data_IF_107097725673
#
_entry.id   IF_107097725673
#
_cell.length_a   1.000
_cell.length_b   1.000
_cell.length_c   1.000
_cell.angle_alpha   90.00
_cell.angle_beta   90.00
_cell.angle_gamma   90.00
#
_symmetry.space_group_name_H-M   'P 1'
#
loop_
_entity.id
_entity.type
_entity.pdbx_description
1 polymer ?
#
# COMPACT_ATOMS: atom_id res chain seq x y z
N UNK A 1 -8.44 10.30 -70.88
CA UNK A 1 -7.58 9.61 -69.78
C UNK A 1 -6.83 10.51 -69.24
N UNK A 2 -6.80 10.87 -67.79
CA UNK A 2 -5.86 11.64 -67.18
C UNK A 2 -6.69 12.22 -65.70
N UNK A 3 -7.45 11.32 -64.96
CA UNK A 3 -7.70 11.80 -63.74
C UNK A 3 -7.89 10.57 -62.45
N UNK A 4 -6.55 9.73 -62.91
CA UNK A 4 -6.83 8.52 -61.67
C UNK A 4 -5.61 8.35 -60.91
N UNK A 5 -4.74 9.52 -60.66
CA UNK A 5 -3.41 8.87 -60.49
C UNK A 5 -2.92 10.04 -59.32
N UNK A 6 -3.99 11.19 -58.55
CA UNK A 6 -3.82 12.15 -57.64
C UNK A 6 -4.20 11.95 -56.61
N UNK A 7 -5.24 10.72 -56.31
CA UNK A 7 -5.52 9.98 -54.75
C UNK A 7 -5.13 9.30 -54.07
N UNK A 8 -3.90 8.84 -54.16
CA UNK A 8 -3.26 7.58 -53.72
C UNK A 8 -1.75 8.12 -52.95
N UNK A 9 -1.33 9.35 -52.83
CA UNK A 9 -0.29 9.95 -51.75
C UNK A 9 -1.03 11.00 -50.40
N UNK A 10 -2.07 10.59 -50.00
CA UNK A 10 -2.45 11.67 -48.83
C UNK A 10 -2.96 10.92 -47.56
N UNK A 11 -2.89 9.37 -48.11
CA UNK A 11 -3.47 8.74 -46.53
C UNK A 11 -1.78 8.18 -45.80
N UNK A 12 -0.64 8.78 -45.68
CA UNK A 12 0.26 8.41 -45.44
C UNK A 12 1.10 9.28 -43.91
N UNK A 13 0.35 10.58 -43.96
CA UNK A 13 1.14 11.84 -43.38
C UNK A 13 0.33 12.14 -42.08
N UNK A 14 -0.79 11.30 -41.34
CA UNK A 14 -1.49 11.81 -40.32
C UNK A 14 -1.01 10.65 -38.82
N UNK A 15 -0.42 9.64 -39.87
CA UNK A 15 0.24 8.87 -38.34
C UNK A 15 1.15 9.06 -37.96
N UNK A 16 1.98 10.53 -37.93
CA UNK A 16 3.01 10.52 -37.37
C UNK A 16 3.40 11.59 -36.14
N UNK A 17 2.33 12.67 -36.37
CA UNK A 17 2.44 13.66 -36.23
C UNK A 17 1.46 13.87 -33.86
N UNK A 18 1.21 12.85 -33.82
CA UNK A 18 0.79 12.93 -32.11
C UNK A 18 1.71 12.23 -31.56
N UNK A 19 2.91 11.60 -32.41
CA UNK A 19 4.30 11.36 -31.33
C UNK A 19 5.00 12.57 -30.98
N UNK A 20 5.26 13.91 -31.59
CA UNK A 20 5.71 14.74 -31.69
C UNK A 20 5.15 16.03 -30.89
N UNK A 21 4.26 16.17 -30.38
CA UNK A 21 3.80 17.00 -29.31
C UNK A 21 4.11 17.14 -28.10
N UNK A 22 4.89 16.10 -27.57
CA UNK A 22 5.25 16.15 -26.15
C UNK A 22 6.39 16.20 -25.66
N UNK A 23 7.48 16.85 -26.82
CA UNK A 23 8.72 16.71 -26.36
C UNK A 23 8.74 18.74 -26.43
N UNK A 24 7.80 18.93 -26.55
CA UNK A 24 7.93 20.41 -26.33
C UNK A 24 7.06 21.02 -25.38
N UNK A 25 6.56 20.25 -24.37
CA UNK A 25 6.19 21.05 -23.22
C UNK A 25 7.59 20.75 -22.25
N UNK A 26 8.53 21.63 -22.30
CA UNK A 26 10.08 21.88 -21.61
C UNK A 26 10.03 21.54 -20.56
N UNK A 27 9.58 20.64 -19.60
CA UNK A 27 9.43 20.07 -18.10
C UNK A 27 9.32 18.75 -18.58
N UNK A 28 10.45 17.66 -18.87
CA UNK A 28 9.78 16.28 -19.12
C UNK A 28 9.53 15.18 -18.27
N UNK A 29 8.64 14.48 -17.98
CA UNK A 29 8.32 13.57 -17.72
C UNK A 29 9.76 13.24 -17.27
N UNK A 30 10.45 13.01 -15.85
CA UNK A 30 11.57 12.55 -15.95
C UNK A 30 12.68 13.60 -17.14
N UNK A 31 13.34 14.81 -16.35
CA UNK A 31 14.48 15.41 -16.76
C UNK A 31 15.69 14.38 -16.78
N UNK A 32 16.61 14.45 -17.81
CA UNK A 32 17.68 13.80 -18.82
C UNK A 32 17.97 12.42 -17.59
N UNK A 33 17.65 11.54 -17.41
CA UNK A 33 17.79 10.54 -16.41
C UNK A 33 18.64 9.79 -17.00
N UNK A 34 19.94 10.41 -16.18
CA UNK A 34 21.37 9.56 -17.02
C UNK A 34 21.16 8.17 -16.63
N UNK A 35 21.66 7.20 -17.69
CA UNK A 35 21.60 6.18 -17.73
C UNK A 35 22.47 5.09 -16.33
N UNK A 36 22.45 5.81 -15.21
CA UNK A 36 23.57 5.47 -13.90
C UNK A 36 22.58 4.98 -13.15
N UNK A 37 22.20 3.64 -13.04
CA UNK A 37 21.76 3.18 -11.85
C UNK A 37 21.84 3.67 -10.37
N UNK A 38 20.98 3.00 -9.60
CA UNK A 38 21.21 3.71 -7.82
C UNK A 38 23.08 3.33 -7.25
N UNK A 39 23.55 4.73 -7.10
CA UNK A 39 24.84 4.54 -6.44
C UNK A 39 24.30 3.66 -5.56
N UNK A 40 25.95 2.97 -4.82
CA UNK A 40 26.63 2.27 -3.69
C UNK A 40 24.94 1.28 -3.45
N UNK A 41 24.07 0.71 -4.33
CA UNK A 41 23.61 -0.51 -4.47
C UNK A 41 24.13 -1.99 -4.95
N UNK A 42 24.20 -2.97 -4.92
CA UNK A 42 23.91 -4.35 -5.48
C UNK A 42 22.30 -4.27 -5.95
N UNK A 43 22.75 -5.03 -7.63
CA UNK A 43 21.10 -4.27 -8.51
C UNK A 43 20.76 -5.51 -8.96
N UNK A 44 19.66 -6.20 -8.39
CA UNK A 44 18.75 -7.84 -8.84
C UNK A 44 17.92 -7.10 -10.00
N UNK A 45 17.87 -7.17 -11.57
CA UNK A 45 17.12 -6.45 -12.35
C UNK A 45 15.93 -7.78 -12.48
N UNK A 46 14.58 -7.22 -12.88
CA UNK A 46 13.94 -7.79 -13.94
C UNK A 46 13.48 -9.08 -13.10
N UNK A 47 13.49 -9.05 -12.11
CA UNK A 47 12.42 -9.95 -11.33
C UNK A 47 10.92 -9.65 -11.10
N UNK A 48 10.16 -10.99 -11.90
CA UNK A 48 9.03 -10.97 -12.05
C UNK A 48 7.97 -11.27 -10.53
N UNK A 49 7.41 -10.48 -9.90
CA UNK A 49 6.56 -10.81 -8.97
C UNK A 49 5.64 -11.01 -9.07
N UNK A 50 5.00 -11.44 -10.48
CA UNK A 50 3.48 -12.11 -10.26
C UNK A 50 3.91 -13.65 -10.24
N UNK A 51 5.01 -13.94 -11.65
CA UNK A 51 5.29 -15.40 -11.80
C UNK A 51 4.71 -15.61 -12.83
N UNK A 52 4.28 -14.62 -13.80
CA UNK A 52 3.20 -15.21 -14.95
C UNK A 52 4.61 -14.48 -16.27
N UNK A 53 5.35 -13.96 -16.53
CA UNK A 53 6.48 -13.42 -17.09
C UNK A 53 6.24 -12.28 -17.94
N UNK A 54 5.61 -11.58 -17.67
CA UNK A 54 5.20 -10.19 -18.46
C UNK A 54 5.96 -9.19 -17.88
N UNK A 55 6.18 -8.01 -18.68
CA UNK A 55 7.30 -7.42 -18.65
C UNK A 55 7.00 -5.86 -17.43
N UNK A 56 5.50 -5.65 -17.94
CA UNK A 56 5.10 -5.23 -16.77
C UNK A 56 4.76 -5.52 -15.55
N UNK A 57 5.27 -6.99 -14.71
CA UNK A 57 5.36 -7.34 -13.55
C UNK A 57 6.50 -7.96 -13.27
N UNK A 58 7.40 -6.67 -13.69
CA UNK A 58 9.03 -6.82 -13.36
C UNK A 58 9.36 -5.77 -12.33
N UNK A 59 10.11 -5.82 -11.69
CA UNK A 59 10.53 -4.92 -10.89
C UNK A 59 12.10 -4.97 -10.71
N UNK A 60 12.99 -3.85 -10.46
CA UNK A 60 14.21 -3.95 -9.96
C UNK A 60 14.52 -3.75 -8.17
N UNK A 61 15.72 -4.57 -7.76
CA UNK A 61 15.90 -4.74 -6.45
C UNK A 61 17.06 -3.78 -6.21
N UNK A 62 17.12 -3.24 -5.51
CA UNK A 62 18.32 -2.30 -4.92
C UNK A 62 18.63 -2.65 -3.66
N UNK A 63 19.87 -2.98 -3.46
CA UNK A 63 20.47 -3.60 -1.93
C UNK A 63 21.30 -2.21 -1.65
N UNK A 64 21.75 -1.80 -0.59
CA UNK A 64 22.68 -1.13 -0.25
C UNK A 64 23.80 -1.65 -0.05
N UNK A 65 25.07 -1.57 -0.41
CA UNK A 65 26.27 -2.31 -0.02
C UNK A 65 26.97 -2.65 1.07
N UNK A 66 26.59 -1.39 1.76
CA UNK A 66 26.82 -1.40 3.30
C UNK A 66 26.38 -2.98 3.82
N UNK A 67 27.19 -3.70 4.43
CA UNK A 67 26.60 -4.59 5.09
C UNK A 67 25.46 -4.38 6.35
N UNK A 68 24.59 -4.88 6.50
CA UNK A 68 23.76 -5.37 7.41
C UNK A 68 22.88 -7.14 7.10
N UNK A 69 22.62 -7.21 8.20
CA UNK A 69 21.46 -8.47 8.61
C UNK A 69 20.20 -8.36 7.41
N UNK A 70 19.62 -7.01 7.68
CA UNK A 70 18.00 -6.85 6.85
C UNK A 70 18.36 -5.14 6.61
N UNK A 71 17.23 -5.28 5.71
CA UNK A 71 17.35 -3.44 4.97
C UNK A 71 15.46 -3.35 5.04
N UNK A 72 15.53 -2.02 6.03
CA UNK A 72 14.24 -1.76 5.91
C UNK A 72 13.93 -1.18 4.12
N UNK A 73 12.52 -1.15 3.67
CA UNK A 73 12.26 -1.37 2.45
C UNK A 73 11.58 0.05 1.79
N UNK A 74 11.73 0.53 0.86
CA UNK A 74 11.34 1.73 -0.02
C UNK A 74 10.60 1.11 -1.30
N UNK A 75 9.65 1.04 -1.62
CA UNK A 75 8.74 0.74 -2.85
C UNK A 75 8.96 2.25 -3.92
N UNK A 76 9.36 2.16 -4.75
CA UNK A 76 9.06 3.60 -5.45
C UNK A 76 8.85 3.25 -6.76
N UNK A 77 8.08 3.58 -7.15
CA UNK A 77 6.61 4.13 -8.34
C UNK A 77 7.30 5.39 -9.12
N UNK A 78 7.51 5.15 -10.41
CA UNK A 78 7.60 6.49 -11.45
C UNK A 78 6.79 6.59 -11.35
N UNK A 79 6.42 8.10 -12.23
CA UNK A 79 5.36 8.69 -13.20
C UNK A 79 5.59 8.79 -14.27
N UNK A 80 4.12 8.60 -14.63
CA UNK A 80 3.69 8.45 -16.27
C UNK A 80 2.80 8.96 -16.96
N UNK A 81 1.81 9.51 -16.02
CA UNK A 81 0.11 9.51 -16.23
C UNK A 81 -0.61 7.86 -16.32
N UNK A 82 -0.15 7.04 -15.71
CA UNK A 82 -0.75 5.63 -15.76
C UNK A 82 -0.77 5.21 -17.29
N UNK A 83 0.51 6.08 -18.29
CA UNK A 83 0.53 5.66 -19.36
C UNK A 83 1.41 4.63 -20.30
N UNK A 84 2.39 4.46 -19.25
CA UNK A 84 3.97 3.49 -19.18
C UNK A 84 3.47 1.98 -18.26
N UNK A 85 4.38 1.13 -19.03
CA UNK A 85 4.47 0.01 -18.07
C UNK A 85 5.51 -0.72 -17.86
N UNK A 86 6.40 0.07 -18.45
CA UNK A 86 7.79 -0.34 -18.32
C UNK A 86 8.97 1.08 -18.05
N UNK A 87 9.02 1.32 -17.34
CA UNK A 87 9.43 2.33 -16.62
C UNK A 87 10.27 2.95 -15.39
N UNK A 88 10.46 1.01 -14.71
CA UNK A 88 11.02 0.74 -13.06
C UNK A 88 12.69 1.51 -13.61
N UNK A 89 13.29 1.76 -14.52
CA UNK A 89 14.66 2.26 -14.77
C UNK A 89 14.65 3.55 -14.87
N UNK A 90 13.61 4.53 -15.16
CA UNK A 90 13.18 5.58 -15.43
C UNK A 90 12.66 6.00 -13.87
N UNK A 91 12.58 5.79 -12.65
CA UNK A 91 11.99 5.98 -11.20
C UNK A 91 13.02 6.68 -10.33
N UNK A 92 13.39 7.74 -11.06
CA UNK A 92 14.48 8.38 -9.81
C UNK A 92 15.80 8.16 -9.35
N UNK A 93 16.10 7.59 -10.33
CA UNK A 93 17.15 6.04 -9.73
C UNK A 93 17.98 6.75 -9.25
N UNK A 94 18.88 8.45 -9.78
CA UNK A 94 20.37 8.74 -9.29
C UNK A 94 19.86 9.80 -8.50
N UNK A 95 18.65 10.33 -7.97
CA UNK A 95 18.17 11.32 -6.65
C UNK A 95 17.31 10.51 -5.86
N UNK A 96 16.02 10.13 -5.34
CA UNK A 96 15.05 9.95 -5.07
C UNK A 96 15.65 8.27 -4.30
N UNK A 97 15.97 7.62 -5.30
CA UNK A 97 16.15 6.19 -4.97
C UNK A 97 17.54 5.93 -4.33
N UNK A 98 18.36 6.98 -4.95
CA UNK A 98 20.00 6.86 -4.20
C UNK A 98 19.97 7.61 -2.55
N UNK A 99 18.95 8.37 -2.71
CA UNK A 99 18.81 9.20 -1.20
C UNK A 99 18.73 8.04 0.26
N UNK A 100 17.48 7.07 -0.73
CA UNK A 100 17.11 5.93 0.88
C UNK A 100 18.13 4.88 0.13
N UNK A 101 18.71 4.54 -0.59
CA UNK A 101 19.90 3.45 -0.54
C UNK A 101 21.44 4.09 0.23
N UNK A 102 21.27 5.52 0.24
CA UNK A 102 22.33 5.97 0.94
C UNK A 102 22.40 6.15 2.52
N UNK A 103 20.69 6.18 2.82
CA UNK A 103 20.38 6.35 4.03
C UNK A 103 19.96 5.23 4.70
N UNK A 104 20.66 4.11 4.07
CA UNK A 104 20.49 2.67 4.26
C UNK A 104 18.99 1.40 3.96
N UNK A 105 18.26 1.68 3.30
CA UNK A 105 16.94 1.36 2.66
C UNK A 105 17.54 0.66 1.79
N UNK A 106 16.70 -0.62 1.55
CA UNK A 106 16.39 -1.35 0.42
C UNK A 106 15.55 -0.74 -0.56
N UNK A 107 15.77 -0.43 -1.97
CA UNK A 107 15.22 0.29 -2.39
C UNK A 107 14.70 -1.03 -4.13
N UNK A 108 12.96 -0.79 -4.49
CA UNK A 108 12.19 -1.48 -4.89
C UNK A 108 11.85 -0.28 -6.35
N UNK A 109 11.73 -0.98 -6.87
CA UNK A 109 11.48 -0.09 -8.11
C UNK A 109 10.68 -1.18 -9.03
N UNK A 110 8.82 -1.00 -9.16
CA UNK A 110 8.11 -1.71 -10.16
C UNK A 110 7.77 -1.12 -11.15
N UNK A 111 7.89 -2.21 -12.35
CA UNK A 111 6.68 -1.55 -13.25
C UNK A 111 5.34 -2.08 -12.92
N UNK A 112 4.75 -1.37 -13.41
CA UNK A 112 2.87 -1.57 -13.17
C UNK A 112 2.33 -1.88 -14.54
N UNK A 113 1.24 -2.46 -14.93
CA UNK A 113 0.26 -2.16 -15.44
C UNK A 113 -0.18 -0.90 -16.35
N UNK A 114 -0.15 -0.46 -17.56
CA UNK A 114 -0.66 0.78 -18.18
C UNK A 114 -1.99 0.72 -18.26
N UNK A 115 -2.51 2.24 -18.23
CA UNK A 115 -3.68 2.49 -18.60
C UNK A 115 -4.74 1.40 -20.31
N UNK A 116 -3.36 1.63 -20.93
CA UNK A 116 -3.87 0.47 -22.17
C UNK A 116 -3.74 -1.01 -21.97
N UNK A 117 -3.42 -1.16 -20.57
CA UNK A 117 -2.91 -2.72 -20.56
C UNK A 117 -4.30 -3.49 -19.81
N UNK A 118 -4.74 -2.29 -18.91
CA UNK A 118 -6.33 -2.88 -18.07
C UNK A 118 -6.81 -1.18 -17.42
N UNK A 119 -7.60 -1.18 -16.58
CA UNK A 119 -8.48 0.10 -16.24
C UNK A 119 -8.04 -0.01 -14.31
N UNK A 120 -7.98 0.80 -13.92
CA UNK A 120 -8.39 1.32 -12.06
C UNK A 120 -9.18 -0.06 -12.23
N UNK A 121 -8.78 -0.77 -11.20
CA UNK A 121 -8.18 -0.90 -10.04
C UNK A 121 -7.09 -1.37 -10.06
N UNK A 122 -6.08 -1.90 -11.69
CA UNK A 122 -5.37 -3.22 -11.73
C UNK A 122 -4.19 -2.31 -11.45
N UNK A 123 -3.50 -1.22 -11.40
CA UNK A 123 -2.20 -0.23 -11.00
C UNK A 123 -2.21 -0.60 -9.41
N UNK A 124 -3.06 -0.38 -8.67
CA UNK A 124 -3.27 -0.43 -7.66
C UNK A 124 -3.15 -1.38 -7.04
N UNK A 125 -3.85 -2.93 -7.51
CA UNK A 125 -3.31 -4.42 -6.97
C UNK A 125 -2.00 -4.77 -7.84
N UNK A 126 -1.03 -4.16 -8.90
CA UNK A 126 0.13 -4.28 -9.17
C UNK A 126 1.11 -3.69 -8.10
N UNK A 127 0.94 -2.68 -7.49
CA UNK A 127 2.20 -2.38 -6.13
C UNK A 127 1.32 -2.71 -4.85
N UNK A 128 0.06 -3.28 -5.04
CA UNK A 128 0.06 -4.06 -3.63
C UNK A 128 0.21 -5.26 -3.55
N UNK A 129 0.75 -5.88 -4.97
CA UNK A 129 1.58 -7.01 -4.99
C UNK A 129 2.56 -7.32 -4.81
N UNK A 130 3.31 -5.64 -4.94
CA UNK A 130 4.44 -5.76 -4.94
C UNK A 130 5.22 -5.68 -3.47
N UNK A 131 4.33 -5.18 -2.50
CA UNK A 131 4.51 -4.96 -1.29
C UNK A 131 4.44 -6.04 -0.55
N UNK A 132 3.40 -7.40 -1.40
CA UNK A 132 3.32 -8.95 -0.88
C UNK A 132 4.40 -9.35 -0.91
N UNK A 133 5.06 -9.16 -1.93
CA UNK A 133 6.53 -9.53 -2.80
C UNK A 133 7.14 -9.42 -2.20
N UNK A 134 7.37 -8.12 -1.68
CA UNK A 134 8.74 -8.05 -0.72
C UNK A 134 8.40 -8.98 0.63
N UNK A 135 7.50 -9.21 1.49
CA UNK A 135 7.53 -9.19 2.46
C UNK A 135 7.58 -11.16 2.38
N UNK A 136 6.88 -11.71 0.86
CA UNK A 136 7.11 -12.87 0.79
C UNK A 136 8.34 -13.58 0.41
N UNK A 137 9.71 -12.58 0.20
CA UNK A 137 10.86 -12.53 0.15
C UNK A 137 12.07 -12.21 0.70
N UNK A 138 11.50 -11.58 1.92
CA UNK A 138 12.26 -10.97 2.85
C UNK A 138 13.74 -11.94 2.86
N UNK A 139 13.97 -13.19 3.39
CA UNK A 139 14.62 -13.73 3.22
C UNK A 139 16.00 -13.55 2.29
N UNK A 140 15.14 -13.89 1.00
CA UNK A 140 15.92 -14.06 -0.24
C UNK A 140 17.01 -13.02 -0.62
N UNK A 141 16.10 -11.56 0.16
CA UNK A 141 16.85 -9.94 -0.67
C UNK A 141 16.99 -9.17 0.54
N UNK A 142 17.09 -10.17 1.68
CA UNK A 142 17.66 -9.31 3.11
C UNK A 142 15.96 -8.07 3.62
N UNK A 143 15.27 -8.35 3.62
CA UNK A 143 14.58 -6.95 3.72
C UNK A 143 14.08 -7.27 5.06
N UNK A 144 14.08 -6.09 5.72
CA UNK A 144 13.42 -5.87 6.98
C UNK A 144 12.04 -5.62 7.06
N UNK A 145 11.25 -6.36 6.87
CA UNK A 145 9.72 -6.38 6.91
C UNK A 145 8.76 -5.61 8.02
N UNK A 146 9.30 -5.21 9.02
CA UNK A 146 9.10 -4.59 10.21
C UNK A 146 8.58 -3.02 9.79
N UNK A 147 9.97 -2.48 8.89
CA UNK A 147 9.00 -1.31 8.05
C UNK A 147 9.34 -1.70 6.54
N UNK A 148 8.15 -0.99 5.63
CA UNK A 148 7.89 -1.14 4.33
C UNK A 148 7.19 0.39 3.85
N UNK A 149 8.07 0.67 3.33
CA UNK A 149 7.62 1.85 2.90
C UNK A 149 7.01 1.75 1.57
N UNK A 150 6.27 3.11 0.92
CA UNK A 150 5.61 3.45 -0.61
C UNK A 150 6.27 4.62 -0.74
N UNK A 151 6.94 5.02 -2.29
CA UNK A 151 7.29 6.11 -1.99
C UNK A 151 6.83 5.98 -4.02
N UNK A 152 6.73 7.55 -4.62
CA UNK A 152 6.64 7.64 -5.77
C UNK A 152 6.22 9.07 -6.42
N UNK A 153 6.48 9.33 -7.88
CA UNK A 153 6.37 10.71 -8.05
C UNK A 153 5.19 10.48 -9.10
N UNK A 154 4.11 11.40 -9.35
CA UNK A 154 3.64 12.02 -10.37
C UNK A 154 2.28 10.79 -9.84
N UNK A 155 1.75 10.23 -11.36
CA UNK A 155 1.09 8.77 -11.25
C UNK A 155 1.50 7.75 -10.30
N UNK A 156 3.10 7.62 -10.00
CA UNK A 156 3.28 6.62 -8.90
C UNK A 156 3.16 6.94 -7.54
N UNK A 157 3.08 8.74 -7.17
CA UNK A 157 2.77 9.02 -6.03
C UNK A 157 1.05 8.93 -5.95
N UNK A 158 0.06 8.42 -6.95
CA UNK A 158 -0.61 8.25 -6.72
C UNK A 158 -1.15 7.01 -6.18
N UNK A 159 -0.08 6.35 -7.08
CA UNK A 159 -0.24 4.90 -6.28
C UNK A 159 0.12 4.35 -5.56
N UNK A 160 1.04 5.37 -4.95
CA UNK A 160 1.93 5.23 -3.34
C UNK A 160 0.32 5.62 -2.75
N UNK A 161 -0.11 6.95 -2.39
CA UNK A 161 -1.19 7.21 -1.64
C UNK A 161 -2.47 6.33 -1.39
N UNK A 162 -2.88 6.06 -2.78
CA UNK A 162 -4.21 4.77 -2.82
C UNK A 162 -3.12 3.86 -2.09
N UNK A 163 -2.18 3.28 -1.99
CA UNK A 163 -1.76 2.04 -1.57
C UNK A 163 -1.26 2.28 -0.03
N UNK A 164 -1.19 3.20 0.38
CA UNK A 164 -1.28 4.12 2.32
C UNK A 164 -2.53 4.13 2.53
N UNK A 165 -3.56 4.78 2.09
CA UNK A 165 -4.73 5.21 2.41
C UNK A 165 -6.09 3.79 2.44
N UNK A 166 -5.62 2.50 1.27
CA UNK A 166 -6.41 1.04 1.57
C UNK A 166 -5.99 0.73 2.10
N UNK A 167 -5.18 0.77 3.25
CA UNK A 167 -4.53 -0.91 4.27
C UNK A 167 -5.86 -1.50 4.88
N UNK A 168 -5.91 -2.35 5.28
CA UNK A 168 -6.73 -3.20 5.18
C UNK A 168 -8.38 -3.53 4.66
N UNK A 169 -8.61 -2.33 3.65
CA UNK A 169 -9.99 -1.94 3.12
C UNK A 169 -10.03 -3.26 1.80
N UNK A 170 -11.12 -4.15 1.77
CA UNK A 170 -11.25 -4.69 0.66
C UNK A 170 -11.53 -4.29 -0.69
N UNK A 171 -12.61 -3.72 -0.13
CA UNK A 171 -13.35 -2.73 -1.26
C UNK A 171 -13.24 -1.54 -1.43
N UNK A 172 -13.71 -0.97 -2.54
CA UNK A 172 -13.92 1.22 -2.12
C UNK A 172 -15.01 0.77 -3.15
N UNK A 173 -16.16 1.90 -2.65
CA UNK A 173 -17.35 1.82 -2.98
C UNK A 173 -18.02 3.67 -2.83
N UNK A 174 -18.37 4.13 -4.20
CA UNK A 174 -18.98 5.18 -4.11
C UNK A 174 -20.36 5.09 -4.80
N UNK A 175 -21.61 5.61 -4.52
CA UNK A 175 -22.87 5.31 -5.04
C UNK A 175 -23.15 3.63 -5.12
N UNK A 176 -23.69 3.31 -6.38
CA UNK A 176 -23.39 1.87 -6.85
C UNK A 176 -22.32 1.42 -7.07
N UNK A 177 -20.53 1.83 -7.20
CA UNK A 177 -19.84 1.86 -7.66
C UNK A 177 -19.05 1.14 -6.69
N UNK A 178 -18.77 -0.30 -6.89
CA UNK A 178 -17.70 -1.21 -6.04
C UNK A 178 -16.51 -1.45 -6.88
N UNK A 179 -15.05 -1.51 -6.29
CA UNK A 179 -13.92 -1.57 -6.94
C UNK A 179 -13.66 -2.77 -5.90
N UNK A 180 -12.58 -4.01 -5.83
CA UNK A 180 -11.45 -4.32 -5.41
C UNK A 180 -10.51 -3.70 -4.93
N UNK A 181 -10.04 -3.50 -3.89
CA UNK A 181 -8.44 -2.87 -3.70
C UNK A 181 -7.71 -3.59 -3.23
N UNK A 182 -7.69 -4.83 -2.79
CA UNK A 182 -6.84 -5.97 -2.61
C UNK A 182 -5.86 -6.44 -3.89
N UNK A 183 -6.84 -7.06 -4.58
CA UNK A 183 -6.02 -8.17 -6.07
C UNK A 183 -5.92 -9.20 -5.58
N UNK A 184 -5.12 -10.13 -6.24
CA UNK A 184 -4.99 -11.66 -6.11
C UNK A 184 -3.88 -12.20 -6.75
N UNK A 185 -2.70 -11.01 -7.29
CA UNK A 185 -1.91 -10.55 -8.02
C UNK A 185 -0.83 -11.65 -7.35
N UNK A 186 0.19 -12.66 -8.29
CA UNK A 186 1.01 -13.40 -7.57
C UNK A 186 0.94 -14.26 -6.31
N UNK A 187 2.32 -15.24 -5.87
CA UNK A 187 1.56 -16.19 -5.00
C UNK A 187 1.71 -15.42 -3.40
N UNK A 188 2.19 -14.66 -3.29
CA UNK A 188 2.05 -14.09 -1.90
C UNK A 188 1.49 -13.41 -1.19
N UNK A 189 -0.28 -13.94 -1.95
CA UNK A 189 -1.76 -13.41 -1.68
C UNK A 189 -2.08 -13.51 0.09
N UNK A 190 -1.23 -14.04 0.23
CA UNK A 190 -1.53 -14.04 2.31
C UNK A 190 -0.69 -13.42 3.22
N UNK A 191 -0.21 -12.25 2.50
CA UNK A 191 0.72 -11.61 3.04
C UNK A 191 -0.35 -9.78 3.11
N UNK A 192 0.21 -9.09 4.15
CA UNK A 192 -0.58 -8.28 4.04
C UNK A 192 0.17 -7.50 3.19
N UNK A 193 -0.72 -6.42 2.57
CA UNK A 193 -0.16 -4.98 1.27
C UNK A 193 0.06 -3.81 1.79
N UNK A 194 -0.04 -3.51 3.18
CA UNK A 194 -0.27 -2.57 4.12
C UNK A 194 1.18 -1.70 4.17
N UNK A 195 1.28 -1.06 4.31
CA UNK A 195 2.45 0.08 4.68
C UNK A 195 2.88 0.66 5.87
N UNK A 196 4.09 1.17 5.92
CA UNK A 196 4.57 1.81 7.25
C UNK A 196 5.13 3.04 7.45
N UNK A 197 4.57 4.02 6.06
CA UNK A 197 4.96 5.23 5.79
C UNK A 197 4.80 5.37 4.36
N UNK A 198 4.92 6.90 3.78
CA UNK A 198 4.59 6.81 2.20
C UNK A 198 5.31 8.46 1.80
N UNK A 199 5.91 8.78 0.96
CA UNK A 199 6.65 10.10 0.24
C UNK A 199 6.54 9.96 -0.78
N UNK A 200 5.45 11.58 -0.89
CA UNK A 200 4.77 11.22 -2.33
C UNK A 200 5.18 12.37 -2.97
N UNK A 201 5.76 12.67 -4.26
CA UNK A 201 6.08 13.68 -5.03
C UNK A 201 5.53 14.05 -6.16
N UNK A 202 4.56 15.22 -5.89
CA UNK A 202 3.70 16.22 -6.71
C UNK A 202 2.59 14.95 -7.21
N UNK A 203 2.21 14.53 -6.08
CA UNK A 203 0.96 13.20 -6.57
C UNK A 203 -0.24 14.01 -7.23
N UNK A 204 -0.96 13.55 -7.81
CA UNK A 204 -2.87 13.76 -7.84
C UNK A 204 -2.75 12.66 -7.33
N UNK A 205 -4.10 13.27 -6.33
CA UNK A 205 -4.69 12.66 -5.18
C UNK A 205 -6.01 12.12 -5.13
N UNK A 206 -6.56 13.48 -5.61
CA UNK A 206 -8.13 13.68 -5.71
C UNK A 206 -8.23 13.67 -7.66
N UNK A 207 -8.60 12.14 -8.14
CA UNK A 207 -8.39 12.39 -9.49
C UNK A 207 -9.76 12.99 -10.11
N UNK A 208 -10.74 13.18 -9.36
CA UNK A 208 -12.48 13.54 -9.60
C UNK A 208 -12.26 15.41 -9.57
N UNK A 209 -11.20 15.85 -8.58
CA UNK A 209 -11.22 17.29 -8.56
C UNK A 209 -10.05 17.97 -9.32
N UNK A 210 -9.28 16.80 -9.89
CA UNK A 210 -7.60 17.13 -10.46
C UNK A 210 -8.27 17.66 -12.10
N UNK A 211 -7.65 19.14 -12.65
CA UNK A 211 -7.59 19.48 -13.83
C UNK A 211 -7.29 18.61 -14.75
N UNK A 212 -8.33 17.49 -15.59
CA UNK A 212 -7.54 16.88 -16.61
C UNK A 212 -6.26 16.74 -17.25
N UNK A 213 -5.75 15.84 -17.49
CA UNK A 213 -4.77 15.85 -18.61
C UNK A 213 -4.97 15.56 -20.08
N UNK A 214 -5.21 16.45 -20.68
CA UNK A 214 -5.66 15.86 -22.29
C UNK A 214 -4.61 15.39 -23.01
N UNK A 215 -5.38 14.73 -23.52
CA UNK A 215 -4.72 13.53 -24.59
C UNK A 215 -5.02 13.73 -26.05
N UNK A 216 -5.59 15.41 -26.27
CA UNK A 216 -5.78 15.80 -27.50
C UNK A 216 -7.12 14.94 -28.28
N UNK A 217 -8.19 16.01 -28.58
CA UNK A 217 -9.34 15.31 -28.79
C UNK A 217 -10.37 15.52 -27.79
N UNK A 218 -11.16 14.46 -27.64
CA UNK A 218 -12.19 14.67 -26.68
C UNK A 218 -11.58 13.65 -25.05
N UNK A 219 -10.52 13.48 -25.38
CA UNK A 219 -10.02 11.84 -23.84
C UNK A 219 -9.10 13.07 -22.75
N UNK A 220 -8.66 12.40 -21.55
CA UNK A 220 -8.11 12.47 -20.84
C UNK A 220 -7.33 11.42 -20.18
N UNK A 221 -5.94 11.45 -19.52
CA UNK A 221 -5.37 10.59 -19.19
C UNK A 221 -5.87 9.94 -18.28
N UNK A 222 -6.64 10.82 -17.37
CA UNK A 222 -7.24 9.87 -15.85
C UNK A 222 -8.40 9.59 -16.70
N UNK A 223 -9.55 9.42 -17.90
CA UNK A 223 -10.28 9.00 -18.48
C UNK A 223 -9.79 7.61 -18.75
N UNK A 224 -8.50 7.88 -19.59
CA UNK A 224 -7.90 6.99 -19.76
C UNK A 224 -7.50 5.53 -19.03
N UNK A 225 -7.20 6.06 -17.84
CA UNK A 225 -6.92 5.24 -16.38
C UNK A 225 -8.29 4.63 -16.02
N UNK A 226 -8.95 5.64 -15.74
CA UNK A 226 -10.43 5.14 -15.20
C UNK A 226 -11.60 4.17 -16.03
N UNK A 227 -11.38 4.39 -17.58
CA UNK A 227 -11.85 3.63 -18.29
C UNK A 227 -13.15 4.37 -19.21
N UNK A 228 -13.28 5.46 -18.23
CA UNK A 228 -14.15 6.50 -18.48
C UNK A 228 -13.82 7.80 -18.16
N UNK A 229 -14.46 8.60 -19.49
CA UNK A 229 -14.72 9.84 -18.64
C UNK A 229 -14.95 10.66 -17.54
N UNK A 230 -14.86 11.83 -16.79
CA UNK A 230 -15.31 12.02 -16.17
C UNK A 230 -16.86 13.16 -16.07
N UNK A 231 -17.37 13.34 -16.86
CA UNK A 231 -18.84 13.81 -17.01
C UNK A 231 -19.57 12.60 -16.69
N UNK A 232 -20.90 12.99 -15.62
CA UNK A 232 -21.90 11.94 -15.41
C UNK A 232 -21.16 10.55 -14.63
N UNK A 233 -19.54 10.47 -14.15
CA UNK A 233 -19.41 9.30 -13.74
C UNK A 233 -18.68 9.57 -12.47
N UNK A 234 -19.08 10.07 -11.93
CA UNK A 234 -18.34 10.54 -10.70
C UNK A 234 -18.19 9.72 -9.70
N UNK A 235 -18.73 8.87 -9.26
CA UNK A 235 -18.42 7.55 -8.73
C UNK A 235 -17.32 6.86 -9.04
N UNK A 236 -16.84 6.68 -10.26
CA UNK A 236 -15.70 5.71 -10.58
C UNK A 236 -14.41 6.28 -10.11
N UNK A 237 -14.63 8.26 -10.54
CA UNK A 237 -13.41 8.50 -10.03
C UNK A 237 -13.29 8.66 -8.76
N UNK A 238 -14.27 9.06 -8.41
CA UNK A 238 -13.84 8.77 -6.38
C UNK A 238 -14.01 7.99 -5.80
N UNK A 239 -13.65 6.52 -6.62
CA UNK A 239 -13.25 5.68 -5.78
C UNK A 239 -11.54 4.99 -6.28
N UNK A 240 -11.24 5.97 -7.24
CA UNK A 240 -9.79 6.26 -7.57
C UNK A 240 -8.89 7.65 -6.82
N UNK A 241 -9.72 8.65 -5.85
CA UNK A 241 -9.20 9.12 -5.42
C UNK A 241 -8.75 9.03 -3.74
N UNK A 242 -7.62 9.01 -3.36
CA UNK A 242 -7.11 8.91 -2.16
C UNK A 242 -7.41 9.34 -0.98
N UNK A 243 -7.73 10.93 -0.95
CA UNK A 243 -8.23 11.54 0.15
C UNK A 243 -9.81 10.78 0.48
N UNK A 244 -10.44 9.89 -0.24
CA UNK A 244 -11.95 9.60 -0.04
C UNK A 244 -11.56 8.43 1.42
N UNK A 245 -10.51 7.79 0.99
CA UNK A 245 -10.08 6.65 1.80
C UNK A 245 -9.40 6.86 3.28
N UNK A 246 -8.99 8.04 3.33
CA UNK A 246 -8.21 8.62 4.63
C UNK A 246 -9.14 7.95 5.73
N UNK A 247 -7.71 7.70 6.77
CA UNK A 247 -8.76 6.87 7.87
C UNK A 247 -7.27 7.52 9.20
N UNK A 248 -7.96 7.04 10.43
CA UNK A 248 -6.93 7.44 11.51
C UNK A 248 -6.17 6.46 11.57
N UNK A 249 -6.08 5.10 10.77
CA UNK A 249 -5.32 3.76 10.52
C UNK A 249 -4.04 4.61 9.47
N UNK A 250 -4.33 5.31 9.13
CA UNK A 250 -3.03 5.21 7.75
C UNK A 250 -1.76 5.47 8.55
N UNK A 251 -0.77 4.92 7.59
CA UNK A 251 0.48 5.26 7.78
C UNK A 251 1.22 6.79 7.99
N UNK A 252 2.10 7.27 8.57
CA UNK A 252 2.78 8.68 8.39
C UNK A 252 2.77 8.80 6.53
N UNK A 253 2.91 10.06 6.48
CA UNK A 253 2.40 10.24 5.06
C UNK A 253 3.58 11.63 4.82
N UNK A 254 4.59 11.69 4.30
CA UNK A 254 5.21 13.12 3.43
C UNK A 254 4.84 13.40 2.22
N UNK A 255 4.05 14.95 1.96
CA UNK A 255 4.05 15.20 0.83
C UNK A 255 4.86 16.14 0.03
N UNK A 256 5.88 16.43 -0.77
CA UNK A 256 6.51 17.43 -1.52
C UNK A 256 5.72 17.50 -3.02
N UNK A 257 5.61 19.17 -2.52
CA UNK A 257 4.74 19.28 -4.16
C UNK A 257 5.39 21.25 -4.49
N UNK A 258 5.66 21.05 -5.79
CA UNK A 258 5.98 22.36 -6.41
C UNK A 258 4.97 23.43 -6.65
N UNK A 259 5.16 24.50 -6.11
CA UNK A 259 4.02 25.81 -5.95
C UNK A 259 4.25 26.15 -7.59
N UNK A 260 4.77 26.12 -8.19
CA UNK A 260 4.59 26.40 -9.78
C UNK A 260 4.51 25.22 -10.63
N UNK A 261 3.62 24.14 -10.16
CA UNK A 261 3.75 22.77 -10.52
C UNK A 261 2.85 23.04 -11.63
N UNK A 262 2.98 23.21 -13.09
CA UNK A 262 2.13 23.12 -14.21
C UNK A 262 0.81 21.87 -14.85
N UNK A 263 1.48 20.73 -13.65
CA UNK A 263 0.99 19.20 -14.53
C UNK A 263 -0.08 18.99 -13.81
N UNK A 264 -0.09 18.93 -12.58
CA UNK A 264 -0.54 18.47 -10.97
C UNK A 264 -0.26 19.96 -10.48
N UNK A 265 -2.30 20.18 -10.34
CA UNK A 265 -2.27 21.43 -9.51
C UNK A 265 -1.57 21.19 -7.62
N UNK A 266 -0.96 21.89 -7.30
CA UNK A 266 -1.08 21.85 -5.85
C UNK A 266 -2.19 21.40 -4.62
N UNK A 267 -3.07 21.52 -5.11
CA UNK A 267 -4.18 21.86 -4.23
C UNK A 267 -4.52 19.91 -3.94
N UNK A 268 -4.09 19.74 -4.78
CA UNK A 268 -4.18 18.01 -4.69
C UNK A 268 -3.60 17.32 -3.62
N UNK A 269 -2.23 17.83 -3.54
CA UNK A 269 -1.21 17.68 -2.06
C UNK A 269 -2.08 18.29 -1.11
N UNK A 270 -2.73 19.35 -0.76
CA UNK A 270 -3.37 20.04 0.09
C UNK A 270 -4.97 19.26 0.15
N UNK A 271 -5.81 19.11 -0.40
CA UNK A 271 -6.65 18.28 -0.08
C UNK A 271 -5.87 16.82 0.55
N UNK A 272 -5.20 16.11 0.47
CA UNK A 272 -5.05 15.05 0.38
C UNK A 272 -4.58 15.05 1.95
N UNK A 273 -3.40 16.06 2.28
CA UNK A 273 -2.74 16.56 3.45
C UNK A 273 -3.77 16.81 4.28
N UNK A 274 -4.85 17.80 3.92
CA UNK A 274 -6.25 18.09 5.22
C UNK A 274 -7.04 16.79 5.40
N UNK A 275 -6.98 15.86 4.07
CA UNK A 275 -7.85 14.67 4.54
C UNK A 275 -7.23 13.83 5.50
N UNK A 276 -5.59 13.34 5.93
CA UNK A 276 -5.06 12.78 6.57
C UNK A 276 -5.00 13.74 7.97
N UNK A 277 -4.76 14.75 8.15
CA UNK A 277 -4.81 15.49 9.55
C UNK A 277 -6.50 15.48 9.83
N UNK A 278 -7.53 15.67 9.41
CA UNK A 278 -8.75 15.50 9.99
C UNK A 278 -9.03 13.93 10.57
N UNK A 279 -8.11 13.36 10.17
CA UNK A 279 -8.07 11.38 10.56
C UNK A 279 -6.62 11.34 11.56
N UNK A 280 -6.32 12.39 12.21
CA UNK A 280 -4.90 12.71 13.05
C UNK A 280 -3.57 12.13 12.40
N UNK A 281 -3.51 11.53 11.42
CA UNK A 281 -2.65 10.85 10.59
C UNK A 281 -1.25 11.92 10.81
N UNK A 282 -0.44 11.16 11.27
CA UNK A 282 1.14 12.11 10.74
C UNK A 282 1.71 12.13 9.53
N UNK A 283 1.21 13.28 9.22
CA UNK A 283 1.25 14.36 7.86
C UNK A 283 2.13 15.74 8.09
N UNK A 284 3.45 15.54 6.82
CA UNK A 284 3.76 16.95 6.61
C UNK A 284 3.73 17.03 5.01
N UNK A 285 3.49 18.18 5.23
CA UNK A 285 3.11 18.95 3.82
C UNK A 285 4.15 20.57 3.58
N UNK A 286 5.55 19.53 2.53
CA UNK A 286 5.92 20.44 1.90
C UNK A 286 5.97 20.96 0.66
N UNK A 287 5.74 22.20 0.73
CA UNK A 287 5.47 23.48 -0.41
C UNK A 287 6.81 23.53 -0.96
N UNK A 288 7.13 23.48 -1.79
CA UNK A 288 8.52 23.71 -2.40
C UNK A 288 8.54 24.81 -3.69
N UNK A 289 9.00 26.02 -3.06
CA UNK A 289 8.68 27.32 -3.50
C UNK A 289 9.96 27.91 -4.88
N UNK A 290 8.66 27.38 -6.09
CA UNK A 290 9.21 27.50 -7.32
C UNK A 290 9.31 26.32 -8.10
N UNK A 291 9.14 25.17 -7.16
CA UNK A 291 9.42 24.07 -7.90
C UNK A 291 8.48 23.74 -8.87
N UNK A 292 8.27 23.17 -9.81
CA UNK A 292 7.88 22.83 -10.84
C UNK A 292 7.11 21.06 -10.20
N UNK A 293 6.68 20.39 -11.47
CA UNK A 293 6.59 18.98 -11.18
C UNK A 293 7.74 17.94 -10.85
N UNK A 294 8.67 18.07 -11.34
CA UNK A 294 9.70 17.87 -10.67
C UNK A 294 10.99 18.37 -11.01
N UNK A 295 12.30 17.75 -11.07
CA UNK A 295 13.89 18.81 -10.97
C UNK A 295 14.30 18.86 -9.69
N UNK A 296 15.51 19.91 -10.14
CA UNK A 296 16.90 19.52 -8.99
C UNK A 296 15.91 20.45 -8.06
N UNK A 297 14.94 21.47 -7.91
CA UNK A 297 14.01 21.83 -6.73
C UNK A 297 13.93 21.11 -6.18
N UNK A 298 12.99 20.08 -6.51
CA UNK A 298 12.23 19.08 -6.28
C UNK A 298 13.18 17.89 -5.10
N UNK A 299 13.70 17.91 -6.05
CA UNK A 299 14.97 16.92 -5.74
C UNK A 299 16.04 17.38 -5.23
N UNK A 300 16.18 18.67 -4.60
CA UNK A 300 17.19 19.22 -3.75
C UNK A 300 17.91 18.27 -2.80
N UNK A 301 19.03 18.70 -2.42
CA UNK A 301 19.59 17.43 -1.00
C UNK A 301 18.57 17.72 0.25
N UNK A 302 18.03 18.58 -0.09
CA UNK A 302 17.24 19.13 1.57
C UNK A 302 16.24 18.40 1.39
N UNK A 303 15.37 18.22 0.56
CA UNK A 303 14.29 17.68 0.53
C UNK A 303 13.98 16.37 0.67
N UNK A 304 15.25 15.79 -0.16
CA UNK A 304 15.62 14.63 -0.17
C UNK A 304 16.08 14.13 1.12
N UNK A 305 16.84 14.71 2.05
CA UNK A 305 17.33 14.44 3.68
C UNK A 305 16.16 14.59 4.47
N UNK A 306 15.29 15.51 4.11
CA UNK A 306 13.89 15.45 4.91
C UNK A 306 12.64 14.09 4.87
N UNK A 307 12.63 13.54 3.31
CA UNK A 307 11.94 12.57 3.04
C UNK A 307 12.79 11.26 3.50
N UNK A 308 13.91 10.93 3.62
CA UNK A 308 14.62 10.13 4.39
C UNK A 308 14.24 10.38 6.06
N UNK A 309 14.40 11.37 6.75
CA UNK A 309 14.44 11.76 7.93
C UNK A 309 13.06 11.62 8.61
N UNK A 310 11.89 11.76 7.47
CA UNK A 310 10.63 11.74 7.78
C UNK A 310 10.06 9.67 7.89
N UNK A 311 11.20 8.97 6.83
CA UNK A 311 10.88 7.49 7.11
C UNK A 311 11.70 7.29 8.02
N UNK A 312 12.41 7.61 8.41
CA UNK A 312 13.67 7.05 9.94
C UNK A 312 12.60 7.36 11.15
N UNK A 313 12.33 8.58 11.32
CA UNK A 313 11.06 8.87 12.43
C UNK A 313 9.78 7.63 12.25
N UNK A 314 9.50 7.41 11.17
CA UNK A 314 8.20 6.69 10.98
C UNK A 314 8.66 4.69 11.21
N UNK A 315 10.05 4.69 11.07
CA UNK A 315 10.18 3.45 11.64
C UNK A 315 10.69 3.31 13.00
N UNK A 316 11.56 4.46 13.63
CA UNK A 316 11.32 4.16 15.10
C UNK A 316 10.12 4.42 15.81
N UNK A 317 9.16 4.97 15.84
CA UNK A 317 7.96 5.30 16.26
C UNK A 317 7.16 3.83 16.10
N UNK A 318 7.17 3.54 14.96
CA UNK A 318 6.64 1.99 15.23
C UNK A 318 7.42 0.79 15.31
N UNK A 319 8.84 0.80 15.65
CA UNK A 319 9.70 0.11 16.44
C UNK A 319 9.39 0.15 17.95
N UNK A 320 8.90 1.73 18.50
CA UNK A 320 9.05 1.91 20.07
C UNK A 320 7.62 1.80 20.17
N UNK A 321 6.49 1.48 19.28
CA UNK A 321 5.06 0.87 19.87
C UNK A 321 4.89 -0.41 20.11
N UNK A 322 6.53 -1.12 19.35
CA UNK A 322 6.61 -2.63 19.78
C UNK A 322 6.55 -2.93 20.92
N UNK A 323 6.19 -3.80 21.81
CA UNK A 323 6.25 -4.25 23.29
C UNK A 323 7.51 -5.23 23.57
N UNK A 324 8.46 -4.38 24.36
CA UNK A 324 9.21 -5.06 24.78
C UNK A 324 9.66 -6.50 25.40
N UNK A 325 9.05 -7.44 24.18
CA UNK A 325 9.05 -8.95 25.01
C UNK A 325 9.23 -9.85 23.72
N UNK A 326 10.36 -9.92 22.61
CA UNK A 326 10.69 -11.41 22.56
C UNK A 326 12.28 -11.68 22.85
N UNK A 327 12.81 -11.82 24.10
CA UNK A 327 13.52 -12.57 24.12
C UNK A 327 13.65 -13.70 23.42
N UNK A 328 14.44 -14.12 22.68
CA UNK A 328 14.19 -15.32 21.86
C UNK A 328 15.07 -15.78 22.50
N UNK A 329 14.99 -16.75 23.67
CA UNK A 329 15.99 -17.72 24.31
C UNK A 329 16.29 -18.93 23.66
N UNK A 330 17.23 -18.77 22.63
CA UNK A 330 18.24 -19.85 22.39
C UNK A 330 17.75 -20.80 23.14
N UNK A 331 16.73 -22.05 22.63
CA UNK A 331 17.07 -23.33 23.12
C UNK A 331 17.94 -24.16 22.85
N UNK A 332 18.71 -24.38 24.00
CA UNK A 332 19.70 -25.16 24.09
C UNK A 332 19.28 -26.64 24.60
N UNK A 333 18.41 -27.06 23.76
CA UNK A 333 18.02 -28.18 24.08
C UNK A 333 19.49 -29.60 23.46
N UNK A 334 19.53 -29.90 24.28
CA UNK A 334 20.72 -31.62 23.70
C UNK A 334 19.86 -32.60 24.14
N UNK A 335 19.85 -33.26 23.11
CA UNK A 335 19.32 -35.20 23.31
C UNK A 335 19.27 -35.25 24.78
N UNK A 336 18.54 -36.13 25.56
CA UNK A 336 18.34 -37.10 25.83
C UNK A 336 17.30 -37.85 26.35
N UNK A 337 17.01 -39.28 25.59
CA UNK A 337 15.76 -40.14 25.63
C UNK A 337 15.68 -40.38 27.03
N UNK A 338 14.17 -40.60 27.82
CA UNK A 338 13.48 -41.08 29.05
C UNK A 338 12.42 -41.63 28.83
N UNK A 339 12.10 -42.73 28.56
CA UNK A 339 10.37 -42.96 29.19
C UNK A 339 9.90 -43.03 29.95
N UNK A 340 9.12 -42.69 31.09
CA UNK A 340 8.30 -42.98 32.06
C UNK A 340 7.08 -42.37 32.20
N UNK A 341 6.35 -43.34 31.95
CA UNK A 341 5.22 -43.89 32.83
C UNK A 341 3.88 -42.90 33.39
N UNK A 342 3.08 -43.30 32.63
CA UNK A 342 1.21 -42.59 33.39
C UNK A 342 1.27 -42.35 35.02
N UNK A 343 0.37 -41.41 35.17
CA UNK A 343 -0.52 -41.42 35.93
C UNK A 343 -0.60 -40.70 37.34
N UNK A 344 -1.77 -39.95 37.30
CA UNK A 344 -2.63 -38.99 37.65
C UNK A 344 -2.52 -37.52 38.50
N UNK A 345 -3.12 -36.98 38.27
CA UNK A 345 -4.29 -36.65 39.40
C UNK A 345 -5.05 -35.23 38.98
N UNK A 346 -6.06 -35.38 39.05
CA UNK A 346 -7.12 -34.05 39.04
C UNK A 346 -6.96 -32.76 39.31
N UNK A 347 -7.52 -32.15 38.68
CA UNK A 347 -7.83 -30.89 39.19
C UNK A 347 -8.99 -30.03 38.80
N UNK A 348 -10.16 -30.02 39.84
CA UNK A 348 -11.68 -29.74 39.67
C UNK A 348 -11.92 -28.61 38.83
N UNK A 349 -12.47 -28.71 37.82
CA UNK A 349 -12.81 -27.41 37.19
C UNK A 349 -14.31 -27.72 37.76
N UNK A 350 -14.25 -25.87 38.36
CA UNK A 350 -15.96 -25.61 39.08
C UNK A 350 -16.47 -24.87 37.55
N UNK A 351 -17.75 -26.12 37.58
CA UNK A 351 -18.65 -25.40 36.81
C UNK A 351 -19.47 -24.54 37.29
N UNK A 352 -19.57 -23.68 36.67
CA UNK A 352 -20.44 -22.38 37.26
C UNK A 352 -21.78 -22.40 36.13
N UNK A 353 -23.00 -22.50 36.77
CA UNK A 353 -24.33 -22.95 35.97
C UNK A 353 -24.84 -21.28 35.92
N UNK A 354 -25.04 -20.73 34.39
CA UNK A 354 -24.92 -19.53 34.35
C UNK A 354 -26.32 -19.51 34.56
N UNK A 355 -26.68 -18.25 35.42
CA UNK A 355 -27.91 -17.89 35.40
C UNK A 355 -28.17 -17.10 34.16
N UNK A 356 -29.49 -17.15 33.51
CA UNK A 356 -30.08 -15.89 32.76
C UNK A 356 -30.18 -14.76 33.04
N UNK A 357 -28.94 -13.74 32.02
CA UNK A 357 -29.48 -12.44 32.01
C UNK A 357 -28.38 -11.72 30.85
N UNK A 358 -29.33 -10.96 30.18
CA UNK A 358 -29.11 -10.39 29.15
C UNK A 358 -27.23 -9.53 29.17
N UNK A 359 -26.51 -9.85 29.79
CA UNK A 359 -25.27 -9.27 30.39
C UNK A 359 -24.06 -9.73 29.70
N UNK A 360 -23.56 -8.71 28.72
CA UNK A 360 -22.10 -8.63 28.06
C UNK A 360 -21.24 -8.91 28.87
N UNK A 361 -20.62 -10.64 28.40
CA UNK A 361 -19.19 -10.53 28.60
C UNK A 361 -18.11 -9.74 28.78
N UNK A 362 -17.70 -9.01 29.87
CA UNK A 362 -16.46 -8.19 29.72
C UNK A 362 -15.22 -8.96 29.98
N UNK A 363 -14.31 -9.33 29.55
CA UNK A 363 -13.12 -10.38 30.03
C UNK A 363 -11.54 -9.33 29.63
N UNK A 364 -11.29 -8.96 31.27
CA UNK A 364 -10.31 -7.41 31.10
C UNK A 364 -9.19 -9.02 31.06
N UNK A 365 -8.25 -8.66 30.57
CA UNK A 365 -6.99 -8.96 29.64
C UNK A 365 -5.88 -7.99 30.10
N UNK A 366 -4.80 -8.25 30.77
CA UNK A 366 -3.72 -7.32 31.41
C UNK A 366 -3.19 -7.01 30.08
N UNK A 367 -3.21 -7.19 28.95
CA UNK A 367 -2.38 -6.30 28.00
C UNK A 367 -3.65 -6.03 26.90
N UNK A 368 -3.27 -4.27 26.83
CA UNK A 368 -3.66 -3.32 25.80
C UNK A 368 -4.96 -2.98 25.06
N UNK A 369 -5.94 -4.21 25.08
CA UNK A 369 -7.20 -3.85 24.77
C UNK A 369 -8.54 -4.80 25.15
N UNK A 370 -9.29 -4.57 25.56
CA UNK A 370 -10.74 -4.93 25.41
C UNK A 370 -11.43 -5.67 24.58
N UNK A 371 -11.98 -7.06 24.44
CA UNK A 371 -12.91 -7.45 23.73
C UNK A 371 -14.40 -7.43 24.22
N UNK A 372 -15.50 -7.03 23.91
CA UNK A 372 -16.86 -7.21 24.29
C UNK A 372 -17.53 -7.78 23.01
N UNK A 373 -18.54 -8.52 23.56
CA UNK A 373 -19.71 -8.95 22.33
C UNK A 373 -20.88 -9.08 23.17
N UNK A 374 -21.51 -7.64 22.15
CA UNK A 374 -22.95 -7.24 22.86
C UNK A 374 -23.87 -8.02 21.31
N UNK A 375 -25.04 -8.46 21.59
CA UNK A 375 -25.37 -9.01 20.62
C UNK A 375 -25.10 -10.37 19.63
N UNK A 376 -24.72 -9.57 18.40
CA UNK A 376 -24.14 -10.10 17.69
C UNK A 376 -22.89 -9.40 16.50
N UNK A 377 -22.53 -8.63 17.84
CA UNK A 377 -21.02 -7.57 17.42
C UNK A 377 -19.88 -7.58 18.20
N UNK A 378 -18.88 -8.02 18.04
CA UNK A 378 -17.66 -7.70 18.68
C UNK A 378 -16.90 -6.72 18.50
N UNK A 379 -16.71 -6.24 19.79
CA UNK A 379 -15.92 -4.85 19.61
C UNK A 379 -14.57 -4.48 20.40
N UNK A 380 -13.66 -4.04 19.56
CA UNK A 380 -12.46 -3.56 20.11
C UNK A 380 -12.57 -2.52 21.33
N UNK A 381 -12.15 -2.29 22.20
CA UNK A 381 -11.80 -0.80 23.52
C UNK A 381 -10.39 -0.96 23.83
N UNK A 382 -9.81 -0.11 23.24
CA UNK A 382 -8.85 0.82 23.90
C UNK A 382 -6.97 0.44 23.34
N UNK A 383 -7.17 0.08 21.94
CA UNK A 383 -6.18 0.14 21.28
C UNK A 383 -6.84 0.41 19.99
N UNK A 384 -6.26 0.97 19.09
CA UNK A 384 -6.21 1.82 17.51
C UNK A 384 -5.91 0.49 16.43
N UNK A 385 -6.49 0.14 15.59
CA UNK A 385 -5.72 -0.60 14.46
C UNK A 385 -6.79 -1.71 13.72
N UNK A 386 -6.12 -2.32 12.69
CA UNK A 386 -6.61 -3.53 12.16
C UNK A 386 -6.35 -4.84 13.04
N UNK A 387 -7.69 -6.01 13.29
CA UNK A 387 -7.09 -6.58 14.41
C UNK A 387 -7.77 -7.53 13.20
N UNK A 388 -6.98 -8.85 13.25
CA UNK A 388 -7.38 -10.32 12.53
C UNK A 388 -7.84 -10.98 13.20
N UNK A 389 -8.79 -11.57 12.66
CA UNK A 389 -10.25 -12.41 13.33
C UNK A 389 -10.15 -13.86 12.50
N UNK A 390 -9.89 -15.17 13.99
CA UNK A 390 -10.69 -16.62 13.07
C UNK A 390 -11.45 -17.13 14.15
N UNK A 391 -12.98 -17.69 13.46
CA UNK A 391 -13.85 -17.93 14.03
C UNK A 391 -13.77 -19.37 13.89
N UNK A 392 -13.39 -20.41 14.68
CA UNK A 392 -14.22 -21.51 14.21
C UNK A 392 -15.50 -22.24 15.43
N UNK A 393 -16.12 -23.20 14.95
CA UNK A 393 -17.21 -23.74 15.65
C UNK A 393 -16.51 -25.01 16.32
N UNK A 394 -17.44 -25.22 17.97
CA UNK A 394 -17.01 -26.03 18.64
C UNK A 394 -16.46 -27.21 18.27
N UNK A 395 -16.88 -28.17 16.86
CA UNK A 395 -16.12 -29.30 16.44
C UNK A 395 -14.69 -28.72 15.75
N UNK A 396 -14.05 -27.92 15.88
CA UNK A 396 -12.87 -27.48 15.15
C UNK A 396 -12.90 -26.77 13.75
N UNK A 397 -14.31 -26.84 13.63
CA UNK A 397 -14.46 -26.49 11.88
C UNK A 397 -14.00 -25.17 11.87
N UNK A 398 -13.12 -24.36 10.78
CA UNK A 398 -12.86 -22.78 10.52
C UNK A 398 -14.25 -22.81 9.59
N UNK A 399 -14.89 -21.48 10.30
CA UNK A 399 -16.08 -20.65 10.07
C UNK A 399 -16.09 -19.57 9.24
N UNK A 400 -15.46 -18.41 10.41
CA UNK A 400 -14.47 -17.11 9.43
C UNK A 400 -13.31 -16.92 9.91
N UNK A 401 -12.88 -15.86 8.83
CA UNK A 401 -11.53 -15.57 8.94
C UNK A 401 -11.59 -13.83 8.14
N UNK A 402 -11.14 -12.82 8.96
CA UNK A 402 -10.58 -11.91 8.63
C UNK A 402 -10.11 -10.48 8.63
N UNK A 403 -10.33 -9.28 8.60
CA UNK A 403 -10.08 -8.19 9.37
C UNK A 403 -11.34 -7.41 10.10
N UNK A 404 -10.47 -6.66 11.12
CA UNK A 404 -11.87 -5.41 11.38
C UNK A 404 -10.99 -4.59 12.06
N UNK A 405 -11.73 -3.35 12.68
CA UNK A 405 -11.24 -2.27 12.97
C UNK A 405 -11.56 -2.04 14.16
N UNK A 406 -12.97 -1.37 14.99
CA UNK A 406 -13.78 -1.52 15.76
C UNK A 406 -14.52 -2.35 16.05
N UNK A 407 -14.95 -2.88 15.22
CA UNK A 407 -16.44 -3.56 15.49
C UNK A 407 -16.34 -4.72 14.55
N UNK A 408 -16.79 -6.11 14.51
CA UNK A 408 -17.40 -7.01 13.67
C UNK A 408 -18.47 -7.71 13.74
N UNK A 409 -19.31 -7.55 12.71
CA UNK A 409 -20.66 -8.26 12.40
C UNK A 409 -20.67 -9.64 12.40
N UNK A 410 -21.11 -10.44 13.39
CA UNK A 410 -21.11 -12.02 13.63
C UNK A 410 -22.63 -12.63 12.90
N UNK A 411 -23.62 -11.77 12.56
CA UNK A 411 -25.00 -11.97 12.38
C UNK A 411 -24.94 -13.21 11.15
N UNK A 412 -23.84 -13.21 10.62
CA UNK A 412 -23.81 -14.13 8.92
C UNK A 412 -23.44 -15.61 9.89
N UNK A 413 -23.06 -15.99 10.86
CA UNK A 413 -22.83 -16.94 11.67
C UNK A 413 -23.87 -17.76 11.76
N UNK A 414 -23.94 -19.15 11.51
CA UNK A 414 -25.43 -20.03 12.03
C UNK A 414 -25.44 -20.07 13.32
N UNK A 415 -26.44 -20.30 14.07
CA UNK A 415 -26.86 -20.33 15.29
C UNK A 415 -25.82 -21.69 16.15
N UNK A 416 -25.22 -21.27 17.08
CA UNK A 416 -24.07 -22.69 17.74
C UNK A 416 -23.36 -21.69 18.40
N UNK A 417 -22.30 -22.61 18.90
CA UNK A 417 -21.38 -22.48 19.73
C UNK A 417 -19.91 -22.20 19.36
N UNK A 418 -19.20 -20.80 19.39
CA UNK A 418 -17.99 -20.60 18.69
C UNK A 418 -16.97 -20.47 19.61
N UNK A 419 -15.60 -20.34 18.75
CA UNK A 419 -14.37 -19.87 19.54
C UNK A 419 -14.01 -18.92 18.52
N UNK A 420 -13.64 -17.10 19.14
CA UNK A 420 -13.06 -16.50 18.12
C UNK A 420 -11.62 -16.00 18.61
N UNK A 421 -10.73 -16.52 18.12
CA UNK A 421 -9.25 -16.39 17.92
C UNK A 421 -9.43 -14.16 17.72
N UNK A 422 -8.89 -13.68 17.88
CA UNK A 422 -8.29 -11.95 17.62
C UNK A 422 -6.76 -11.43 17.92
N UNK A 423 -6.30 -11.33 17.05
CA UNK A 423 -4.67 -11.03 16.75
C UNK A 423 -5.10 -9.47 16.36
N UNK A 424 -4.07 -8.76 17.20
CA UNK A 424 -4.06 -7.26 17.25
C UNK A 424 -2.81 -6.97 16.58
N UNK A 425 -2.98 -5.65 16.04
CA UNK A 425 -1.28 -5.29 15.08
C UNK A 425 -0.16 -5.54 15.48
N UNK A 426 -0.45 -5.25 16.73
CA UNK A 426 0.83 -5.54 17.86
C UNK A 426 1.66 -7.04 17.69
N UNK A 427 0.10 -8.33 17.18
CA UNK A 427 0.23 -9.33 17.64
C UNK A 427 -0.16 -10.25 18.58
N UNK A 428 -0.26 -9.13 19.74
CA UNK A 428 -1.03 -9.84 20.65
C UNK A 428 -2.37 -10.85 20.45
N UNK A 429 -3.16 -11.70 21.20
CA UNK A 429 -3.74 -12.47 20.92
C UNK A 429 -4.33 -12.71 22.09
N UNK A 430 -5.74 -12.86 22.18
CA UNK A 430 -6.85 -13.10 22.28
C UNK A 430 -7.95 -13.90 21.64
N UNK A 431 -8.66 -14.50 22.62
CA UNK A 431 -9.63 -16.08 22.43
C UNK A 431 -10.49 -15.49 23.05
N UNK A 432 -12.02 -15.54 22.31
CA UNK A 432 -13.22 -15.74 23.26
C UNK A 432 -14.06 -16.62 22.87
N UNK A 433 -14.79 -16.99 23.48
CA UNK A 433 -15.58 -17.98 23.59
C UNK A 433 -17.47 -17.58 23.62
N UNK A 434 -17.85 -17.79 22.48
CA UNK A 434 -19.45 -16.77 22.65
C UNK A 434 -21.08 -18.05 21.85
N UNK A 435 -21.59 -17.42 22.47
CA UNK A 435 -22.69 -18.56 21.77
C UNK A 435 -23.72 -17.44 20.98
N UNK A 436 -24.08 -18.30 19.72
CA UNK A 436 -24.91 -17.64 18.39
C UNK A 436 -25.88 -17.93 18.93
N UNK A 437 -26.98 -17.13 19.32
CA UNK A 437 -28.70 -17.53 19.54
C UNK A 437 -29.55 -17.56 18.42
#
# INVERSE_FOLDING_TARGET
MLIGVVMKKIMIAVGVTAVLSFAQWGGGFGGPQGSGGVPDADKTADVNYVGDGKTYHTLDIYVPKQAKESYPVVIHTYGSAWSSNNMKGSADLSTICAAYVKAGYAVVTPNHRAANDAKYPAQLHDIKAVVRFVRGNAAKYKFDTNFVAVSGFSSGGHLSSLTATTCGLKEGKSGSVTVDLVGDLGEFTSFSSCVDGAVLWSPPTDIYTMNPISMGGSGTMEGAFIGVEREGNKDKWMVASSPYYASDDDPPVIIFHGTSDQVVNIEQSQELYDSLKNHNVVTEFVKVSGGSHGGDKMNSTENLNKAVAFLDKAREAKAAAKPADSVVVADTSKNDSAVVDTSKKDTTVKDTTAKDTSAGFVLKFEKSYNLEIRGNHLSVQGAPGIFRYTIVSVNGSRKLNGIFRKELDLSSLPIGIYAIKVESPSGVTNIIRFVRK
#
